data_IF_906830651428
#
_entry.id   IF_906830651428
#
_cell.length_a   1.000
_cell.length_b   1.000
_cell.length_c   1.000
_cell.angle_alpha   90.00
_cell.angle_beta   90.00
_cell.angle_gamma   90.00
#
_symmetry.space_group_name_H-M   'P 1'
#
loop_
_entity.id
_entity.type
_entity.pdbx_description
1 polymer ?
#
# COMPACT_ATOMS: atom_id res chain seq x y z
N UNK A 1 -19.85 15.81 0.98
CA UNK A 1 -18.87 14.58 0.86
C UNK A 1 -19.31 13.74 2.38
N UNK A 2 -19.43 12.50 2.20
CA UNK A 2 -19.71 11.79 3.12
C UNK A 2 -18.52 10.95 4.16
N UNK A 3 -18.80 11.23 5.20
CA UNK A 3 -17.45 10.77 5.79
C UNK A 3 -16.52 9.76 5.02
N UNK A 4 -17.08 8.60 4.92
CA UNK A 4 -16.53 7.44 4.43
C UNK A 4 -15.64 7.70 3.20
N UNK A 5 -16.23 8.69 1.68
CA UNK A 5 -15.72 8.94 0.76
C UNK A 5 -14.30 9.73 1.27
N UNK A 6 -14.66 10.53 2.23
CA UNK A 6 -13.50 11.56 2.51
C UNK A 6 -12.36 10.75 3.40
N UNK A 7 -12.65 9.99 4.10
CA UNK A 7 -11.84 8.91 4.50
C UNK A 7 -11.04 7.90 3.66
N UNK A 8 -11.89 7.72 2.37
CA UNK A 8 -11.16 6.65 1.50
C UNK A 8 -9.92 7.67 0.80
N UNK A 9 -10.42 8.79 0.18
CA UNK A 9 -9.74 9.30 -0.50
C UNK A 9 -8.54 9.44 0.58
N UNK A 10 -8.55 10.09 1.65
CA UNK A 10 -7.58 10.90 2.51
C UNK A 10 -6.49 9.67 2.79
N UNK A 11 -7.02 8.11 2.86
CA UNK A 11 -6.21 7.17 2.95
C UNK A 11 -5.36 6.84 1.80
N UNK A 12 -6.17 6.97 0.65
CA UNK A 12 -5.25 6.77 -0.99
C UNK A 12 -4.22 7.65 -1.12
N UNK A 13 -4.76 8.77 -1.11
CA UNK A 13 -3.67 10.03 -1.25
C UNK A 13 -2.55 9.69 -0.89
N UNK A 14 -2.90 9.81 0.65
CA UNK A 14 -1.70 9.99 1.80
C UNK A 14 -1.01 8.70 1.57
N UNK A 15 -1.48 7.53 1.05
CA UNK A 15 -0.34 6.38 1.09
C UNK A 15 0.27 6.28 -0.68
N UNK A 16 -0.78 6.88 -1.22
CA UNK A 16 0.00 6.95 -2.55
C UNK A 16 1.57 8.06 -2.27
N UNK A 17 1.44 9.26 -1.39
CA UNK A 17 2.52 10.12 -1.46
C UNK A 17 3.09 9.66 -0.36
N UNK A 18 3.22 8.56 0.24
CA UNK A 18 4.13 7.53 1.28
C UNK A 18 4.83 6.73 0.45
N UNK A 19 4.04 5.94 -0.78
CA UNK A 19 4.39 5.15 -1.60
C UNK A 19 5.73 5.64 -2.67
N UNK A 20 5.57 7.10 -2.86
CA UNK A 20 6.23 8.11 -3.59
C UNK A 20 7.82 8.32 -3.29
N UNK A 21 7.55 8.23 -1.40
CA UNK A 21 8.42 8.84 -1.21
C UNK A 21 9.64 7.58 -0.87
N UNK A 22 8.45 6.46 -0.03
CA UNK A 22 9.24 4.92 0.19
C UNK A 22 10.04 4.79 -0.99
N UNK A 23 9.51 4.76 -2.26
CA UNK A 23 10.09 4.01 -3.42
C UNK A 23 11.25 4.95 -4.16
N UNK A 24 11.49 6.56 -3.61
CA UNK A 24 12.41 7.00 -4.33
C UNK A 24 13.63 6.80 -3.20
N UNK A 25 13.22 6.92 -1.69
CA UNK A 25 14.40 6.52 -0.61
C UNK A 25 15.14 5.17 -0.82
N UNK A 26 13.85 4.11 -1.34
CA UNK A 26 14.62 2.83 -1.43
C UNK A 26 15.60 2.69 -2.54
N UNK A 27 15.08 3.71 -3.78
CA UNK A 27 16.02 4.20 -4.94
C UNK A 27 17.53 4.20 -4.65
N UNK A 28 17.64 5.46 -3.77
CA UNK A 28 18.61 6.44 -3.51
C UNK A 28 19.53 5.25 -2.69
N UNK A 29 18.85 4.37 -1.70
CA UNK A 29 19.48 3.17 -0.91
C UNK A 29 19.80 2.39 -2.07
N UNK A 30 19.62 1.43 -3.41
CA UNK A 30 19.85 0.76 -3.88
C UNK A 30 20.74 1.48 -5.03
N UNK A 31 20.93 2.72 -5.30
CA UNK A 31 22.06 3.51 -5.98
C UNK A 31 23.13 3.38 -5.42
N UNK A 32 23.18 3.86 -3.70
CA UNK A 32 24.00 4.03 -3.19
C UNK A 32 25.44 2.52 -2.31
N UNK A 33 24.26 1.54 -2.82
CA UNK A 33 25.16 0.23 -2.36
C UNK A 33 25.51 -0.14 -3.87
N UNK A 34 25.52 0.71 -5.22
CA UNK A 34 25.79 0.24 -6.32
C UNK A 34 25.17 -1.14 -7.08
N UNK A 35 23.67 -1.67 -5.93
CA UNK A 35 22.87 -2.74 -6.51
C UNK A 35 22.64 -3.17 -8.21
N UNK A 36 22.52 -4.09 -8.87
CA UNK A 36 22.59 -4.12 -10.37
C UNK A 36 21.06 -4.26 -10.39
N UNK A 37 20.33 -4.21 -9.05
CA UNK A 37 18.90 -3.86 -9.10
C UNK A 37 18.46 -2.36 -9.26
N UNK A 38 19.37 -1.10 -9.04
CA UNK A 38 18.72 0.10 -8.96
C UNK A 38 17.94 0.82 -10.56
N UNK A 39 18.32 0.24 -11.80
CA UNK A 39 16.97 0.38 -12.74
C UNK A 39 16.01 -0.12 -12.71
N UNK A 40 15.96 -1.51 -12.26
CA UNK A 40 14.66 -1.84 -12.29
C UNK A 40 13.84 -1.76 -10.87
N UNK A 41 13.77 -0.87 -9.53
CA UNK A 41 13.54 -0.67 -8.64
C UNK A 41 12.50 0.57 -9.71
N UNK A 42 12.78 1.59 -10.56
CA UNK A 42 11.97 2.17 -10.94
C UNK A 42 11.03 1.51 -11.81
N UNK A 43 11.32 0.89 -12.46
CA UNK A 43 10.55 0.58 -13.45
C UNK A 43 9.57 -0.72 -13.39
N UNK A 44 9.73 -1.07 -11.77
CA UNK A 44 8.37 -1.96 -11.12
C UNK A 44 7.82 -1.00 -10.57
N UNK A 45 8.84 0.14 -9.93
CA UNK A 45 7.46 1.29 -8.80
C UNK A 45 6.33 2.09 -9.76
N UNK A 46 6.98 2.17 -11.03
CA UNK A 46 6.02 2.73 -11.56
C UNK A 46 4.42 2.53 -12.11
N UNK A 47 5.06 1.47 -12.95
CA UNK A 47 3.63 0.64 -12.74
C UNK A 47 2.46 0.63 -11.77
N UNK A 48 3.03 0.58 -10.44
CA UNK A 48 2.40 -0.46 -9.33
C UNK A 48 1.58 1.39 -8.75
N UNK A 49 2.85 2.30 -8.95
CA UNK A 49 2.22 3.46 -8.54
C UNK A 49 0.96 4.42 -9.69
N UNK A 50 0.92 3.90 -11.53
CA UNK A 50 -0.01 4.16 -11.89
C UNK A 50 -1.71 2.83 -11.22
N UNK A 51 -1.09 2.47 -11.35
CA UNK A 51 -2.52 1.40 -10.80
C UNK A 51 -3.20 1.81 -9.62
N UNK A 52 -2.30 2.40 -8.87
CA UNK A 52 -3.18 2.93 -7.78
C UNK A 52 -3.99 4.44 -7.97
N UNK A 53 -2.81 5.43 -8.93
CA UNK A 53 -2.97 6.98 -8.89
C UNK A 53 -4.64 6.50 -9.86
N UNK A 54 -4.31 6.23 -11.03
CA UNK A 54 -5.17 6.85 -12.06
C UNK A 54 -7.36 6.26 -11.43
N UNK A 55 -6.90 5.00 -10.96
CA UNK A 55 -8.33 5.13 -10.03
C UNK A 55 -8.81 5.74 -9.28
N UNK A 56 -7.62 6.15 -7.98
CA UNK A 56 -8.18 7.20 -7.23
C UNK A 56 -8.27 8.48 -7.88
N UNK A 57 -8.07 9.09 -8.64
CA UNK A 57 -8.17 10.56 -9.54
C UNK A 57 -9.19 10.16 -10.53
N UNK A 58 -9.76 8.94 -10.44
CA UNK A 58 -11.03 8.82 -11.15
C UNK A 58 -12.01 8.22 -10.28
N UNK A 59 -11.75 7.98 -8.84
CA UNK A 59 -12.67 8.13 -7.41
C UNK A 59 -13.04 9.61 -7.32
N UNK A 60 -11.92 10.09 -7.19
CA UNK A 60 -12.38 11.81 -6.95
C UNK A 60 -13.03 12.25 -8.05
N UNK A 61 -13.44 12.17 -8.69
CA UNK A 61 -13.98 12.64 -10.27
C UNK A 61 -15.42 11.87 -10.06
N UNK A 62 -15.34 10.87 -8.95
CA UNK A 62 -17.05 10.08 -9.38
C UNK A 62 -17.25 9.28 -9.96
N UNK A 63 -16.22 8.58 -10.57
CA UNK A 63 -16.53 7.56 -11.33
C UNK A 63 -17.07 6.06 -11.12
N UNK A 64 -17.86 5.72 -11.34
CA UNK A 64 -18.26 4.44 -10.83
C UNK A 64 -17.43 3.11 -11.16
N UNK A 65 -16.56 3.37 -12.61
CA UNK A 65 -15.75 2.49 -12.40
C UNK A 65 -14.26 2.54 -12.22
N UNK A 66 -13.75 3.08 -11.24
CA UNK A 66 -12.91 3.59 -9.99
C UNK A 66 -13.36 2.51 -9.29
N UNK A 67 -14.50 2.53 -8.84
CA UNK A 67 -14.83 1.72 -7.32
C UNK A 67 -14.73 0.54 -7.62
N UNK A 68 -15.21 -0.21 -8.63
CA UNK A 68 -14.49 -1.70 -9.64
C UNK A 68 -13.13 -1.84 -9.06
N UNK A 69 -12.32 -0.97 -10.15
CA UNK A 69 -10.89 -0.64 -10.19
C UNK A 69 -10.54 -0.73 -8.76
N UNK A 70 -10.42 0.04 -8.01
CA UNK A 70 -10.11 -0.08 -6.65
C UNK A 70 -10.48 -1.31 -5.86
N UNK A 71 -11.74 -1.35 -5.16
CA UNK A 71 -12.11 -2.54 -4.47
C UNK A 71 -11.24 -3.80 -5.01
N UNK A 72 -11.19 -3.83 -6.61
CA UNK A 72 -10.21 -5.63 -6.99
C UNK A 72 -9.03 -5.10 -6.67
N UNK A 73 -8.01 -4.35 -7.06
CA UNK A 73 -6.85 -4.15 -6.68
C UNK A 73 -6.47 -3.93 -5.35
N UNK A 74 -7.07 -3.43 -4.62
CA UNK A 74 -7.08 -3.76 -3.29
C UNK A 74 -7.26 -4.93 -2.65
N UNK A 75 -8.37 -5.50 -3.00
CA UNK A 75 -8.49 -7.46 -2.75
C UNK A 75 -7.78 -8.04 -3.01
N UNK A 76 -6.88 -7.85 -4.02
CA UNK A 76 -5.49 -8.71 -4.51
C UNK A 76 -4.29 -8.29 -4.14
N UNK A 77 -3.99 -6.69 -3.61
CA UNK A 77 -3.46 -6.36 -2.55
C UNK A 77 -3.64 -7.27 -0.85
N UNK A 78 -4.43 -7.52 -0.47
CA UNK A 78 -5.02 -8.14 0.53
C UNK A 78 -4.09 -9.53 0.44
N UNK A 79 -4.33 -9.92 -0.52
CA UNK A 79 -4.04 -11.52 -0.99
C UNK A 79 -2.44 -11.66 -1.04
N UNK A 80 -2.14 -10.88 -1.58
CA UNK A 80 -0.66 -10.72 -2.15
C UNK A 80 -0.03 -10.49 -0.56
N UNK A 81 -0.24 -9.47 0.20
CA UNK A 81 -0.10 -9.32 1.75
C UNK A 81 -0.04 -10.63 2.68
N UNK A 82 -0.90 -11.18 2.20
CA UNK A 82 -1.37 -12.19 3.22
C UNK A 82 -0.30 -13.59 2.56
N UNK A 83 -0.22 -13.70 1.17
CA UNK A 83 0.96 -14.89 0.51
C UNK A 83 2.61 -14.39 1.06
N UNK A 84 2.50 -12.80 1.17
CA UNK A 84 3.98 -12.27 1.30
C UNK A 84 4.55 -13.15 2.99
N UNK A 85 3.09 -12.30 3.98
CA UNK A 85 3.27 -13.04 5.55
C UNK A 85 3.56 -14.27 5.70
N UNK A 86 2.73 -15.30 4.58
CA UNK A 86 3.01 -16.85 5.10
C UNK A 86 4.11 -17.09 3.97
N UNK A 87 5.09 -16.64 3.30
CA UNK A 87 6.47 -16.68 2.82
C UNK A 87 7.56 -16.00 4.28
N UNK A 88 7.25 -14.82 4.51
CA UNK A 88 7.93 -14.78 5.72
C UNK A 88 7.89 -15.45 7.11
N UNK A 89 6.65 -16.15 7.14
CA UNK A 89 6.57 -17.11 8.16
C UNK A 89 7.91 -18.26 8.05
N UNK A 90 7.32 -18.70 6.78
CA UNK A 90 8.26 -19.94 6.14
C UNK A 90 9.78 -19.38 5.57
N UNK A 91 10.23 -18.33 5.88
CA UNK A 91 11.32 -17.59 5.27
C UNK A 91 12.08 -18.75 4.52
N UNK A 92 12.73 -19.92 5.00
CA UNK A 92 13.78 -20.84 4.71
C UNK A 92 13.00 -21.32 3.31
N UNK A 93 11.74 -21.95 3.72
CA UNK A 93 11.36 -22.77 2.31
C UNK A 93 11.02 -21.93 1.62
N UNK A 94 10.29 -20.95 2.15
CA UNK A 94 9.93 -19.55 0.60
C UNK A 94 11.52 -19.53 0.19
N UNK A 95 12.42 -19.16 0.12
CA UNK A 95 13.46 -18.64 -0.38
C UNK A 95 14.53 -20.11 -1.27
N UNK A 96 13.47 -21.11 -0.89
CA UNK A 96 14.46 -22.81 -1.67
C UNK A 96 13.60 -22.59 -2.82
N UNK A 97 12.06 -22.57 -2.84
CA UNK A 97 11.09 -22.24 -3.52
C UNK A 97 11.28 -20.82 -4.54
N UNK A 98 11.83 -19.63 -4.15
CA UNK A 98 12.04 -19.03 -4.97
C UNK A 98 12.96 -19.28 -6.44
N UNK A 99 14.26 -20.14 -5.29
CA UNK A 99 15.91 -20.96 -5.94
C UNK A 99 15.44 -21.51 -7.25
N UNK A 100 14.12 -22.68 -6.75
CA UNK A 100 13.67 -23.34 -7.54
C UNK A 100 13.44 -22.93 -8.73
N UNK A 101 12.47 -21.57 -8.56
CA UNK A 101 12.00 -20.37 -9.88
C UNK A 101 12.66 -20.27 -10.30
N UNK A 102 14.35 -20.24 -10.57
CA UNK A 102 15.34 -19.51 -11.47
C UNK A 102 15.74 -17.90 -10.67
N UNK A 103 15.19 -17.67 -9.26
CA UNK A 103 16.03 -16.53 -8.80
C UNK A 103 17.05 -16.74 -8.03
N UNK A 104 18.38 -16.37 -7.88
CA UNK A 104 19.62 -16.92 -7.04
C UNK A 104 18.70 -16.95 -5.76
N UNK A 105 19.24 -17.61 -4.87
CA UNK A 105 18.70 -17.26 -3.06
C UNK A 105 19.65 -15.92 -2.68
N UNK A 106 20.93 -15.97 -3.31
CA UNK A 106 21.33 -14.80 -2.87
C UNK A 106 21.13 -13.60 -2.87
N UNK A 107 20.35 -13.56 -4.05
CA UNK A 107 19.54 -12.28 -4.58
C UNK A 107 18.52 -11.43 -3.58
N UNK A 108 17.60 -12.65 -3.37
CA UNK A 108 16.70 -12.42 -1.99
C UNK A 108 17.51 -11.93 -0.52
N UNK A 109 18.32 -12.44 -0.48
CA UNK A 109 18.78 -12.30 0.57
C UNK A 109 19.45 -10.54 0.41
N UNK A 110 20.09 -10.09 -0.30
CA UNK A 110 20.91 -9.67 -0.99
C UNK A 110 19.72 -8.01 -0.86
N UNK A 111 18.38 -8.23 -1.48
CA UNK A 111 17.44 -7.28 -1.56
C UNK A 111 16.60 -7.00 0.09
N UNK A 112 16.97 -8.04 0.99
CA UNK A 112 16.21 -7.87 2.12
C UNK A 112 17.68 -7.31 2.78
N UNK A 113 18.88 -8.05 2.64
CA UNK A 113 20.33 -6.60 3.09
C UNK A 113 20.28 -5.27 2.61
N UNK A 114 19.71 -4.97 1.53
CA UNK A 114 19.96 -3.65 1.39
C UNK A 114 18.72 -2.74 1.83
N UNK A 115 17.54 -3.09 1.86
CA UNK A 115 16.56 -3.19 2.77
C UNK A 115 16.55 -2.80 4.04
N UNK A 116 17.65 -3.54 4.77
CA UNK A 116 17.62 -3.64 6.32
C UNK A 116 16.38 -4.25 6.96
N UNK A 117 16.02 -4.98 6.61
CA UNK A 117 14.88 -5.72 6.81
C UNK A 117 14.47 -7.30 6.84
N UNK A 118 14.27 -7.68 8.25
CA UNK A 118 14.10 -9.10 8.82
C UNK A 118 13.10 -9.59 8.05
N UNK A 119 12.53 -10.64 8.04
CA UNK A 119 11.24 -11.78 7.95
C UNK A 119 10.09 -10.80 9.34
N UNK A 120 11.03 -11.04 10.28
CA UNK A 120 10.33 -10.46 11.55
C UNK A 120 9.84 -9.00 11.26
N UNK A 121 10.36 -8.07 10.89
CA UNK A 121 10.41 -6.73 10.29
C UNK A 121 9.25 -6.46 9.30
N UNK A 122 9.63 -7.35 8.17
CA UNK A 122 8.71 -7.23 7.15
C UNK A 122 7.13 -7.82 7.89
N UNK A 123 7.21 -8.69 8.62
CA UNK A 123 6.11 -9.38 8.92
C UNK A 123 5.11 -8.23 9.54
N UNK A 124 5.77 -7.28 10.63
CA UNK A 124 5.01 -6.14 11.71
C UNK A 124 4.65 -5.08 10.45
N UNK A 125 5.52 -4.63 8.95
CA UNK A 125 4.61 -4.24 8.38
C UNK A 125 3.62 -4.56 7.98
N UNK A 126 3.78 -5.79 7.63
CA UNK A 126 2.39 -6.14 7.09
C UNK A 126 1.46 -6.21 7.37
N UNK A 127 1.25 -6.29 8.90
CA UNK A 127 0.37 -6.42 10.19
C UNK A 127 -0.17 -5.51 10.24
N UNK A 128 0.81 -4.21 10.21
CA UNK A 128 0.41 -3.03 10.48
C UNK A 128 -0.39 -2.50 8.87
N UNK A 129 -0.08 -3.11 7.87
CA UNK A 129 -0.66 -2.28 6.73
C UNK A 129 -1.65 -3.18 5.91
N UNK A 130 -1.81 -4.24 6.44
CA UNK A 130 -3.22 -5.27 6.17
C UNK A 130 -4.67 -4.31 6.96
N UNK A 131 -4.69 -3.98 7.83
CA UNK A 131 -6.17 -3.34 8.04
C UNK A 131 -6.39 -2.47 7.76
N UNK A 132 -5.58 -1.64 7.37
CA UNK A 132 -5.55 0.13 6.59
C UNK A 132 -6.15 -0.58 4.95
N UNK A 133 -5.79 -1.94 4.26
CA UNK A 133 -6.09 -2.13 2.88
C UNK A 133 -7.58 -2.70 3.59
N UNK A 134 -8.04 -3.34 4.30
CA UNK A 134 -9.29 -4.06 4.89
C UNK A 134 -10.49 -3.06 5.28
N UNK A 135 -10.03 -1.84 6.00
CA UNK A 135 -10.56 -0.87 6.27
C UNK A 135 -10.99 0.15 5.26
N UNK A 136 -9.79 0.57 3.90
CA UNK A 136 -10.38 1.09 2.86
C UNK A 136 -11.57 0.37 1.61
N UNK A 137 -11.11 -0.99 2.18
CA UNK A 137 -12.01 -1.93 0.89
C UNK A 137 -13.52 -1.99 1.51
N UNK A 138 -13.81 -1.79 3.45
CA UNK A 138 -15.15 -1.67 3.87
C UNK A 138 -15.38 0.01 3.33
N UNK A 139 -14.88 0.71 3.32
CA UNK A 139 -14.74 2.30 3.20
C UNK A 139 -15.38 2.16 1.28
N UNK A 140 -14.53 1.48 0.54
CA UNK A 140 -15.20 1.91 -0.74
C UNK A 140 -16.66 1.13 -0.68
N UNK A 141 -16.55 0.16 -0.45
CA UNK A 141 -18.38 -0.75 -0.10
C UNK A 141 -18.99 -0.42 0.35
N UNK A 142 -18.74 0.88 1.53
CA UNK A 142 -19.84 1.55 1.96
C UNK A 142 -20.97 2.12 1.85
N UNK A 143 -22.21 2.00 1.55
CA UNK A 143 -23.52 2.16 1.14
C UNK A 143 -23.65 3.62 0.73
N UNK A 144 -22.76 4.35 1.76
CA UNK A 144 -22.95 6.30 1.35
C UNK A 144 -21.97 6.04 0.48
N UNK A 145 -21.14 5.52 0.36
CA UNK A 145 -19.94 6.17 -0.71
C UNK A 145 -20.01 5.79 -1.83
N UNK A 146 -21.03 4.56 -2.39
CA UNK A 146 -21.27 3.90 -3.36
C UNK A 146 -22.52 5.18 -3.90
N UNK A 147 -23.60 5.34 -3.00
CA UNK A 147 -24.89 6.32 -3.44
C UNK A 147 -23.99 7.51 -3.96
N UNK A 148 -23.52 8.17 -3.09
CA UNK A 148 -23.09 9.48 -3.53
C UNK A 148 -22.15 9.41 -4.64
N UNK A 149 -20.98 8.39 -4.97
CA UNK A 149 -20.54 8.25 -6.46
C UNK A 149 -21.45 8.09 -7.47
N UNK A 150 -22.48 7.24 -7.36
CA UNK A 150 -23.59 7.82 -8.09
C UNK A 150 -24.39 8.58 -8.38
N UNK A 151 -24.99 9.14 -7.77
CA UNK A 151 -26.12 10.76 -7.50
C UNK A 151 -25.42 11.46 -7.28
N UNK A 152 -24.23 11.97 -7.21
CA UNK A 152 -23.16 12.85 -7.10
C UNK A 152 -23.98 13.79 -5.89
N UNK A 153 -25.14 13.72 -5.43
CA UNK A 153 -25.37 14.74 -4.45
C UNK A 153 -25.38 14.21 -2.97
N UNK A 154 -25.32 14.79 -2.12
CA UNK A 154 -24.92 14.54 -0.19
C UNK A 154 -25.33 15.90 0.51
N UNK A 155 -26.15 15.11 1.39
CA UNK A 155 -26.85 16.33 2.57
C UNK A 155 -25.47 16.22 3.57
N UNK A 156 -25.16 17.69 4.18
CA UNK A 156 -24.01 18.06 4.49
C UNK A 156 -24.46 17.43 6.44
N UNK A 157 -23.21 16.54 6.28
CA UNK A 157 -23.58 16.19 7.80
C UNK A 157 -21.98 16.01 8.43
N UNK A 158 -21.92 17.43 9.69
CA UNK A 158 -20.87 17.41 10.22
C UNK A 158 -20.04 16.44 11.09
N UNK A 159 -19.11 16.02 10.33
CA UNK A 159 -18.47 14.84 10.74
C UNK A 159 -16.67 15.06 11.00
N UNK A 160 -15.89 16.12 10.97
CA UNK A 160 -14.67 16.44 11.08
C UNK A 160 -13.87 15.74 11.92
N UNK A 161 -14.56 15.69 12.91
CA UNK A 161 -13.30 15.11 14.16
C UNK A 161 -13.14 13.89 14.42
N UNK A 162 -14.01 13.11 13.81
CA UNK A 162 -13.77 11.40 13.39
C UNK A 162 -12.89 11.16 12.43
N UNK A 163 -13.19 12.13 10.98
CA UNK A 163 -11.99 12.18 10.00
C UNK A 163 -10.73 12.52 10.23
N UNK A 164 -10.45 13.27 11.61
CA UNK A 164 -9.22 13.92 11.81
C UNK A 164 -8.63 12.68 12.49
N UNK A 165 -9.09 12.37 13.20
CA UNK A 165 -9.03 10.84 14.00
C UNK A 165 -8.15 10.26 13.13
N UNK A 166 -8.95 9.55 12.32
CA UNK A 166 -8.28 8.67 11.41
C UNK A 166 -7.12 9.15 10.71
N UNK A 167 -6.77 10.40 10.11
CA UNK A 167 -5.55 10.52 9.84
C UNK A 167 -4.85 10.61 10.32
N UNK A 168 -4.76 11.13 11.84
CA UNK A 168 -4.07 10.74 12.78
C UNK A 168 -3.27 9.87 12.79
N UNK A 169 -4.47 8.53 13.38
CA UNK A 169 -3.87 7.09 13.24
C UNK A 169 -3.24 6.88 12.24
N UNK A 170 -3.53 7.24 10.97
CA UNK A 170 -3.13 7.10 9.43
C UNK A 170 -1.21 7.44 9.66
N UNK A 171 -1.03 8.61 10.15
CA UNK A 171 0.22 9.15 10.40
C UNK A 171 1.09 8.60 11.24
N UNK A 172 0.48 8.15 12.62
CA UNK A 172 0.86 7.47 13.11
C UNK A 172 1.60 5.94 12.66
N UNK A 173 0.99 5.59 11.93
CA UNK A 173 1.21 4.13 11.67
C UNK A 173 2.01 4.16 10.64
N UNK A 174 2.34 5.36 9.59
CA UNK A 174 3.16 5.23 8.74
C UNK A 174 4.75 5.76 9.16
N UNK A 175 4.46 6.43 10.25
CA UNK A 175 5.94 7.11 11.10
C UNK A 175 6.19 5.68 11.54
N UNK A 176 5.64 4.80 11.95
CA UNK A 176 6.53 3.67 12.97
C UNK A 176 6.98 2.79 11.78
N UNK A 177 6.15 2.54 10.51
CA UNK A 177 6.25 1.97 9.00
C UNK A 177 7.71 2.47 9.01
N UNK A 178 7.72 3.93 8.79
CA UNK A 178 9.24 4.37 8.35
C UNK A 178 10.01 4.30 9.06
N UNK A 179 10.52 4.13 10.61
CA UNK A 179 11.01 3.94 11.60
C UNK A 179 11.45 2.32 11.45
N UNK A 180 10.82 1.24 10.88
CA UNK A 180 11.33 0.17 11.25
C UNK A 180 12.28 0.26 9.86
N UNK A 181 11.95 0.58 8.95
CA UNK A 181 12.69 0.52 7.42
C UNK A 181 13.98 1.54 7.46
N UNK A 182 13.87 2.07 9.05
CA UNK A 182 15.00 3.34 8.81
C UNK A 182 15.08 4.17 7.94
N UNK A 183 14.13 5.06 7.35
CA UNK A 183 13.94 5.94 6.66
C UNK A 183 14.03 7.19 7.41
#
# INVERSE_FOLDING_TARGET
>A
MPKEYKIAVYILFIGLIYYVFFSYAMFLRMRTTGSPMTPYTLIFSLPIFLVYFIPSVLFLLKKEISLKILTTVISLNIFVNMLLSLGMVYFKEFTTIISNLGIKENDLLLLMGIARMFPQKVLLVLSLETPWLIYLLYLLNHKETKEFVRTKTYQLVNTQQFTLGIIIILFITLTIISMLFGL
#
